data_IF_211198251781
#
_entry.id   IF_211198251781
#
_cell.length_a   1.000
_cell.length_b   1.000
_cell.length_c   1.000
_cell.angle_alpha   90.00
_cell.angle_beta   90.00
_cell.angle_gamma   90.00
#
_symmetry.space_group_name_H-M   'P 1'
#
loop_
_entity.id
_entity.type
_entity.pdbx_description
1 polymer ?
#
# COMPACT_ATOMS: atom_id res chain seq x y z
N UNK A 1 -39.92 -45.79 -4.36
CA UNK A 1 -39.49 -46.85 -4.55
C UNK A 1 -38.90 -47.67 -5.94
N UNK A 2 -37.99 -48.20 -5.92
CA UNK A 2 -37.35 -48.54 -6.84
C UNK A 2 -36.96 -48.18 -8.46
N UNK A 3 -35.46 -47.80 -8.63
CA UNK A 3 -34.57 -49.15 -9.08
C UNK A 3 -34.96 -49.82 -10.02
N UNK A 4 -34.33 -49.44 -11.15
CA UNK A 4 -32.96 -50.58 -11.71
C UNK A 4 -33.34 -50.38 -13.28
N UNK A 5 -31.91 -50.14 -14.04
CA UNK A 5 -30.89 -50.78 -14.43
C UNK A 5 -31.05 -51.46 -16.12
N UNK A 6 -30.13 -50.72 -16.66
CA UNK A 6 -28.85 -51.16 -17.08
C UNK A 6 -29.13 -52.71 -17.75
N UNK A 7 -28.39 -52.58 -19.02
CA UNK A 7 -27.66 -53.75 -19.72
C UNK A 7 -27.56 -53.23 -21.29
N UNK A 8 -26.36 -53.24 -21.45
CA UNK A 8 -25.28 -54.28 -22.08
C UNK A 8 -25.67 -54.01 -23.98
N UNK A 9 -24.60 -54.04 -24.78
CA UNK A 9 -23.57 -54.74 -24.75
C UNK A 9 -22.57 -54.20 -26.37
N UNK A 10 -21.55 -54.52 -26.47
CA UNK A 10 -20.67 -54.02 -27.69
C UNK A 10 -21.04 -54.97 -28.91
N UNK A 11 -20.87 -55.15 -30.46
CA UNK A 11 -19.78 -55.58 -31.13
C UNK A 11 -19.98 -55.73 -32.78
N UNK A 12 -18.74 -55.23 -33.24
CA UNK A 12 -18.45 -55.26 -34.48
C UNK A 12 -18.90 -55.34 -36.14
N UNK A 13 -18.35 -54.80 -37.10
CA UNK A 13 -17.98 -55.06 -38.07
C UNK A 13 -18.43 -54.65 -39.06
N UNK A 14 -17.65 -53.98 -40.34
CA UNK A 14 -17.20 -53.17 -41.16
C UNK A 14 -17.71 -54.41 -42.31
N UNK A 15 -17.94 -54.58 -44.11
CA UNK A 15 -17.37 -53.11 -45.03
C UNK A 15 -18.15 -52.87 -45.76
N UNK A 16 -18.20 -51.80 -46.72
CA UNK A 16 -17.61 -51.98 -48.36
C UNK A 16 -17.72 -50.68 -49.22
N UNK A 17 -17.01 -50.04 -49.77
CA UNK A 17 -16.99 -48.78 -50.52
C UNK A 17 -16.44 -48.07 -51.08
N UNK A 18 -15.91 -48.48 -51.71
CA UNK A 18 -14.03 -47.42 -52.19
C UNK A 18 -14.81 -46.63 -53.43
N UNK A 19 -14.12 -44.75 -53.55
CA UNK A 19 -14.29 -44.28 -54.34
C UNK A 19 -12.69 -43.60 -54.26
N UNK A 20 -12.38 -43.86 -55.68
CA UNK A 20 -10.82 -43.48 -55.90
C UNK A 20 -10.89 -42.03 -56.11
N UNK A 21 -10.11 -41.14 -55.45
CA UNK A 21 -9.50 -39.64 -55.55
C UNK A 21 -8.21 -39.63 -55.83
N UNK A 22 -8.37 -38.88 -56.97
CA UNK A 22 -6.15 -38.44 -57.06
C UNK A 22 -5.87 -38.03 -56.15
N UNK A 23 -4.74 -38.10 -56.65
CA UNK A 23 -4.05 -37.38 -55.47
C UNK A 23 -2.67 -36.38 -56.43
N UNK A 24 -3.87 -35.10 -56.17
CA UNK A 24 -2.66 -33.82 -56.15
C UNK A 24 -2.42 -33.50 -54.77
N UNK A 25 -1.02 -33.00 -54.48
CA UNK A 25 -0.66 -33.08 -53.56
C UNK A 25 -1.02 -32.06 -52.29
N UNK A 26 -1.68 -31.81 -51.26
CA UNK A 26 -2.05 -30.34 -50.14
C UNK A 26 -0.43 -30.66 -49.52
N UNK A 27 0.75 -29.78 -49.48
CA UNK A 27 1.19 -28.83 -49.08
C UNK A 27 0.75 -28.68 -47.62
N UNK A 28 1.43 -29.84 -46.26
CA UNK A 28 1.31 -29.45 -45.29
C UNK A 28 2.00 -28.33 -44.38
N UNK A 29 1.02 -27.16 -44.21
CA UNK A 29 1.31 -25.97 -43.53
C UNK A 29 1.79 -26.56 -42.28
N UNK A 30 3.54 -26.20 -42.08
CA UNK A 30 4.28 -26.82 -41.54
C UNK A 30 3.86 -25.94 -40.02
N UNK A 31 3.12 -26.00 -38.81
CA UNK A 31 3.12 -25.48 -37.55
C UNK A 31 3.97 -25.05 -36.79
N UNK A 32 4.83 -23.69 -36.81
CA UNK A 32 6.25 -23.21 -36.79
C UNK A 32 5.83 -23.01 -34.80
N UNK A 33 6.67 -23.66 -34.24
CA UNK A 33 6.41 -23.63 -32.58
C UNK A 33 6.58 -22.03 -32.46
N UNK A 34 6.08 -20.99 -31.70
CA UNK A 34 6.43 -20.30 -31.08
C UNK A 34 7.28 -20.23 -30.11
N UNK A 35 8.40 -19.78 -30.14
CA UNK A 35 9.81 -19.51 -29.59
C UNK A 35 9.09 -19.14 -28.40
N UNK A 36 8.85 -19.47 -26.99
CA UNK A 36 8.95 -19.33 -25.49
C UNK A 36 10.14 -18.53 -25.07
N UNK A 37 10.33 -17.30 -25.46
CA UNK A 37 11.18 -16.74 -25.23
C UNK A 37 11.37 -16.76 -23.51
N UNK A 38 12.57 -16.74 -23.13
CA UNK A 38 12.72 -17.44 -21.87
C UNK A 38 13.68 -15.89 -21.53
N UNK A 39 13.38 -15.02 -20.93
CA UNK A 39 13.82 -13.91 -20.24
C UNK A 39 15.25 -14.36 -20.31
N UNK A 40 15.88 -14.01 -20.52
CA UNK A 40 17.92 -13.83 -20.23
C UNK A 40 17.82 -14.17 -18.78
N UNK A 41 18.61 -14.63 -18.11
CA UNK A 41 18.91 -14.67 -16.74
C UNK A 41 19.59 -13.00 -15.98
N UNK A 42 20.08 -12.36 -17.09
CA UNK A 42 20.33 -11.01 -16.93
C UNK A 42 19.23 -9.88 -16.82
N UNK A 43 17.94 -10.72 -17.20
CA UNK A 43 16.98 -9.50 -17.00
C UNK A 43 16.09 -9.74 -15.83
N UNK A 44 16.46 -11.03 -15.55
CA UNK A 44 15.58 -11.32 -14.04
C UNK A 44 16.41 -10.68 -13.02
N UNK A 45 18.02 -10.51 -13.18
CA UNK A 45 18.84 -9.88 -12.52
C UNK A 45 18.55 -8.32 -12.48
N UNK A 46 18.62 -7.88 -13.73
CA UNK A 46 18.29 -6.30 -13.61
C UNK A 46 16.68 -6.05 -12.91
N UNK A 47 15.96 -6.99 -13.33
CA UNK A 47 14.71 -6.33 -12.62
C UNK A 47 14.37 -6.70 -11.23
N UNK A 48 15.38 -7.48 -10.29
CA UNK A 48 15.71 -7.78 -9.06
C UNK A 48 15.89 -6.75 -8.38
N UNK A 49 17.32 -6.25 -9.01
CA UNK A 49 18.15 -4.91 -8.91
C UNK A 49 17.00 -3.83 -8.52
N UNK A 50 16.78 -3.83 -9.68
CA UNK A 50 15.74 -1.99 -9.79
C UNK A 50 14.66 -2.33 -8.86
N UNK A 51 13.96 -3.77 -8.30
CA UNK A 51 12.67 -3.64 -7.60
C UNK A 51 13.22 -3.55 -5.87
N UNK A 52 14.64 -4.33 -5.64
CA UNK A 52 15.50 -3.95 -4.61
C UNK A 52 15.96 -2.18 -3.97
N UNK A 53 15.81 -1.29 -5.42
CA UNK A 53 16.05 -0.07 -5.37
C UNK A 53 14.57 0.83 -4.80
N UNK A 54 13.77 0.56 -4.58
CA UNK A 54 12.56 1.00 -3.68
C UNK A 54 11.81 0.52 -2.99
N UNK A 55 12.59 -0.10 -1.98
CA UNK A 55 12.40 -0.36 -0.71
C UNK A 55 12.80 0.74 -0.09
N UNK A 56 12.22 2.15 -0.05
CA UNK A 56 12.39 3.06 1.18
C UNK A 56 12.06 2.56 2.33
N UNK A 57 13.37 2.04 3.39
CA UNK A 57 13.17 1.86 4.68
C UNK A 57 12.38 2.91 5.69
N UNK A 58 10.92 2.95 5.82
CA UNK A 58 10.58 3.47 6.95
C UNK A 58 10.59 3.13 7.87
N UNK A 59 12.13 4.24 8.46
CA UNK A 59 12.97 3.63 9.57
C UNK A 59 11.68 4.21 10.90
N UNK A 60 11.67 3.57 11.95
CA UNK A 60 11.10 4.41 13.15
C UNK A 60 12.35 5.03 13.87
N UNK A 61 12.13 6.31 14.61
CA UNK A 61 12.63 7.27 14.65
C UNK A 61 11.87 7.79 15.96
N UNK A 62 12.45 7.47 17.28
CA UNK A 62 12.06 8.14 18.52
C UNK A 62 13.60 9.70 18.77
N UNK A 63 13.22 11.14 18.77
CA UNK A 63 13.26 11.95 18.59
C UNK A 63 14.20 12.24 20.41
N UNK A 64 15.56 12.95 20.25
CA UNK A 64 15.33 13.55 22.17
C UNK A 64 14.96 14.92 22.15
N UNK A 65 14.15 15.31 22.98
CA UNK A 65 13.92 16.35 23.26
C UNK A 65 14.20 17.65 22.13
N UNK A 66 15.50 18.07 22.64
CA UNK A 66 16.26 19.08 21.71
C UNK A 66 16.55 18.30 20.42
N UNK A 67 16.72 17.48 20.35
CA UNK A 67 16.45 17.17 18.65
C UNK A 67 15.14 17.73 17.91
N UNK A 68 14.14 17.41 18.29
CA UNK A 68 12.71 17.61 18.13
C UNK A 68 12.85 18.72 18.21
N UNK A 69 12.91 19.62 19.01
CA UNK A 69 12.53 21.14 19.60
C UNK A 69 13.42 22.18 17.96
N UNK A 70 15.05 21.55 17.83
CA UNK A 70 15.41 22.27 16.62
C UNK A 70 14.59 21.94 15.15
N UNK A 71 14.27 20.81 15.02
CA UNK A 71 13.07 20.36 14.05
C UNK A 71 12.32 20.50 13.67
N UNK A 72 11.47 20.86 14.66
CA UNK A 72 10.32 22.25 14.79
C UNK A 72 10.22 23.44 14.53
N UNK A 73 11.41 23.62 15.20
CA UNK A 73 12.02 25.10 14.95
C UNK A 73 11.94 25.80 13.49
N UNK A 74 12.65 24.52 12.75
CA UNK A 74 13.63 24.87 11.34
C UNK A 74 11.73 24.76 10.60
N UNK A 75 11.38 23.93 10.83
CA UNK A 75 10.03 23.88 10.02
C UNK A 75 9.03 25.08 10.25
N UNK A 76 9.33 26.03 11.46
CA UNK A 76 8.61 27.20 11.38
C UNK A 76 7.10 27.42 13.05
N UNK A 77 7.69 26.41 13.04
CA UNK A 77 6.17 25.97 14.16
C UNK A 77 6.03 26.96 15.67
N UNK A 78 7.94 27.60 15.68
CA UNK A 78 7.85 28.60 17.23
C UNK A 78 6.83 29.78 16.87
N UNK A 79 6.11 29.94 17.69
CA UNK A 79 5.16 31.34 17.51
C UNK A 79 3.81 31.06 16.50
N UNK A 80 3.77 29.61 15.60
CA UNK A 80 2.93 29.63 14.70
C UNK A 80 1.20 29.26 15.69
N UNK A 81 0.58 30.67 15.09
CA UNK A 81 -0.99 30.84 15.63
C UNK A 81 -0.46 31.28 17.04
N UNK A 82 0.21 31.44 17.36
CA UNK A 82 0.93 31.99 18.87
C UNK A 82 1.09 31.06 19.79
N UNK A 83 1.24 29.60 18.70
CA UNK A 83 2.29 28.90 20.00
C UNK A 83 3.68 28.85 19.95
N UNK A 84 4.33 28.65 21.32
CA UNK A 84 6.05 28.50 21.60
C UNK A 84 6.13 27.04 21.24
N UNK A 85 7.62 26.93 20.68
CA UNK A 85 8.19 25.78 20.41
C UNK A 85 7.68 24.66 21.95
N UNK A 86 8.10 25.66 22.97
CA UNK A 86 7.44 24.21 23.72
C UNK A 86 6.34 23.64 23.88
N UNK A 87 5.14 24.50 23.45
CA UNK A 87 3.58 23.62 23.37
C UNK A 87 3.59 22.48 22.20
N UNK A 88 4.28 22.57 21.19
CA UNK A 88 4.78 21.62 20.16
C UNK A 88 5.47 20.59 20.95
N UNK A 89 6.60 20.61 21.74
CA UNK A 89 7.31 19.50 22.14
C UNK A 89 7.07 19.16 23.34
N UNK A 90 5.79 19.89 24.05
CA UNK A 90 4.64 19.44 25.00
C UNK A 90 3.45 17.88 24.32
N UNK A 91 3.10 18.77 23.43
CA UNK A 91 1.95 17.73 22.26
C UNK A 91 2.81 16.81 22.05
N UNK A 92 3.60 16.63 21.68
CA UNK A 92 4.74 15.30 20.81
C UNK A 92 5.32 14.52 22.22
N UNK A 93 5.66 15.22 23.22
CA UNK A 93 5.89 14.29 24.62
C UNK A 93 4.45 13.43 25.03
N UNK A 94 3.54 14.29 25.62
CA UNK A 94 2.41 13.46 25.55
C UNK A 94 1.45 12.66 24.64
N UNK A 95 1.56 13.10 23.33
CA UNK A 95 0.93 12.06 22.67
C UNK A 95 2.08 10.42 22.37
N UNK A 96 2.98 10.82 21.84
CA UNK A 96 4.04 9.82 21.22
C UNK A 96 4.94 9.41 22.03
N UNK A 97 5.64 9.89 22.94
CA UNK A 97 6.93 9.78 23.98
C UNK A 97 8.27 10.29 22.65
N UNK A 98 7.90 11.11 21.70
CA UNK A 98 8.44 11.93 20.59
C UNK A 98 8.99 10.17 19.56
N UNK A 99 8.12 9.37 19.53
CA UNK A 99 8.02 8.19 18.52
C UNK A 99 7.38 8.70 17.28
N UNK A 100 8.04 8.72 16.28
CA UNK A 100 7.09 8.80 14.85
C UNK A 100 6.78 7.60 13.97
N UNK A 101 6.84 6.46 14.81
CA UNK A 101 6.16 5.60 14.17
C UNK A 101 4.92 4.57 15.51
N UNK A 102 4.55 5.80 16.37
CA UNK A 102 4.03 5.60 17.37
C UNK A 102 1.97 5.13 16.73
N UNK A 103 1.85 4.47 17.19
CA UNK A 103 0.01 3.82 16.64
C UNK A 103 -0.79 3.50 17.42
N UNK A 104 -1.88 4.02 17.51
CA UNK A 104 -2.71 4.29 18.24
C UNK A 104 -4.08 3.28 18.09
N UNK A 105 -4.74 2.47 18.60
CA UNK A 105 -6.16 2.09 17.70
C UNK A 105 -7.38 2.62 18.56
N UNK A 106 -8.39 3.43 18.33
CA UNK A 106 -9.61 3.30 18.83
C UNK A 106 -10.44 2.58 18.36
N UNK A 107 -11.18 2.73 19.33
CA UNK A 107 -12.76 1.35 19.59
C UNK A 107 -13.41 1.38 18.54
N UNK A 108 -13.71 3.05 17.44
CA UNK A 108 -14.34 2.79 16.08
C UNK A 108 -13.49 2.21 14.45
N UNK A 109 -12.24 1.73 15.41
CA UNK A 109 -11.35 1.13 14.18
C UNK A 109 -10.70 2.05 13.44
N UNK A 110 -10.61 3.81 14.28
CA UNK A 110 -9.43 5.01 13.30
C UNK A 110 -8.57 4.42 14.43
N UNK A 111 -7.52 4.98 13.79
CA UNK A 111 -5.98 4.89 14.38
C UNK A 111 -5.52 6.27 14.67
N UNK A 112 -4.35 7.09 15.66
CA UNK A 112 -4.23 7.74 15.51
C UNK A 112 -2.37 7.56 15.48
N UNK A 113 -1.81 8.37 14.69
CA UNK A 113 -0.48 7.98 13.87
C UNK A 113 0.53 9.23 13.71
N UNK A 114 1.72 8.67 14.07
CA UNK A 114 2.45 9.12 14.22
C UNK A 114 3.16 10.42 15.29
N UNK A 115 3.84 11.01 15.13
CA UNK A 115 4.73 12.32 16.39
C UNK A 115 3.42 12.50 17.40
N UNK A 116 2.15 13.17 16.27
CA UNK A 116 1.45 13.90 17.25
C UNK A 116 -0.12 13.32 16.99
N UNK A 117 -0.10 11.96 16.87
CA UNK A 117 -1.40 11.08 16.69
C UNK A 117 -2.60 11.30 16.19
N UNK A 118 -1.96 12.02 15.03
CA UNK A 118 -3.25 12.18 13.85
C UNK A 118 -4.27 11.46 14.15
N UNK A 119 -5.64 11.78 13.65
CA UNK A 119 -6.40 10.57 14.01
C UNK A 119 -7.20 10.29 12.28
N UNK A 120 -6.85 9.08 12.15
CA UNK A 120 -7.36 8.57 10.71
C UNK A 120 -8.75 8.76 10.71
N UNK A 121 -10.13 8.87 11.42
CA UNK A 121 -11.56 9.00 10.76
C UNK A 121 -11.24 10.59 9.94
N UNK A 122 -10.82 11.39 10.26
CA UNK A 122 -10.95 12.80 9.83
C UNK A 122 -9.62 13.19 8.81
N UNK A 123 -8.17 12.97 9.42
CA UNK A 123 -7.31 13.72 8.89
C UNK A 123 -6.22 13.15 7.89
N UNK A 124 -6.04 11.83 7.86
CA UNK A 124 -5.48 11.07 6.86
C UNK A 124 -5.87 10.12 6.95
N UNK A 125 -6.22 9.38 5.02
CA UNK A 125 -6.86 7.95 5.03
C UNK A 125 -5.86 6.60 5.02
N UNK A 126 -6.18 5.46 5.79
CA UNK A 126 -5.85 4.67 5.79
C UNK A 126 -6.16 3.56 4.33
N UNK A 127 -6.30 2.43 3.97
CA UNK A 127 -6.62 1.60 2.65
C UNK A 127 -8.53 1.37 2.75
N UNK A 128 -8.77 1.73 3.90
CA UNK A 128 -10.51 1.73 3.91
C UNK A 128 -10.78 3.31 3.41
N UNK A 129 -12.43 3.46 3.09
CA UNK A 129 -12.96 4.78 1.88
C UNK A 129 -12.88 5.95 3.50
N UNK A 130 -13.69 5.29 3.98
CA UNK A 130 -14.62 5.88 5.08
C UNK A 130 -13.79 7.19 5.97
N UNK A 131 -13.01 8.09 4.90
CA UNK A 131 -12.28 9.11 5.94
C UNK A 131 -12.44 10.22 5.25
N UNK A 132 -12.63 11.41 5.81
CA UNK A 132 -12.45 12.64 5.62
C UNK A 132 -10.94 13.05 4.76
N UNK A 133 -10.56 12.62 4.88
CA UNK A 133 -9.03 12.92 4.92
C UNK A 133 -8.46 14.32 4.20
N UNK A 134 -8.58 15.24 5.08
CA UNK A 134 -8.35 16.69 5.10
C UNK A 134 -7.18 16.95 5.05
N UNK A 135 -5.88 16.27 5.62
CA UNK A 135 -4.79 16.50 5.04
C UNK A 135 -4.37 15.76 3.65
N UNK A 136 -5.00 15.82 2.40
CA UNK A 136 -5.16 14.38 1.41
C UNK A 136 -3.47 13.74 1.47
N UNK A 137 -3.54 13.10 2.56
CA UNK A 137 -2.31 11.86 2.70
C UNK A 137 -2.75 10.75 3.22
N UNK A 138 -1.82 10.04 2.77
CA UNK A 138 -1.56 8.27 3.85
C UNK A 138 -1.26 8.84 4.97
N UNK A 139 -2.20 7.78 6.53
CA UNK A 139 -1.65 7.98 7.32
C UNK A 139 -0.47 7.71 8.19
N UNK A 140 0.10 5.98 6.84
CA UNK A 140 1.75 5.99 6.66
C UNK A 140 2.26 6.85 6.33
N UNK A 141 2.24 8.54 5.81
CA UNK A 141 2.82 9.35 5.89
C UNK A 141 3.56 10.01 6.69
N UNK A 142 3.06 9.49 8.07
CA UNK A 142 2.86 10.21 8.86
C UNK A 142 3.31 9.64 9.76
N UNK A 143 3.92 8.17 9.91
CA UNK A 143 5.25 7.24 10.80
C UNK A 143 6.42 7.51 9.77
N UNK A 144 6.96 8.33 9.34
CA UNK A 144 8.12 8.72 9.06
C UNK A 144 8.86 9.35 10.37
N UNK A 145 10.48 9.58 9.90
CA UNK A 145 11.31 10.19 10.34
C UNK A 145 11.72 11.55 9.86
N UNK A 146 10.88 11.92 8.62
CA UNK A 146 10.43 13.52 8.23
C UNK A 146 9.42 13.53 8.35
N UNK A 147 9.55 14.62 9.30
CA UNK A 147 8.41 15.16 10.26
C UNK A 147 7.28 16.33 9.30
N UNK A 148 7.83 16.40 7.80
CA UNK A 148 6.97 17.39 6.80
C UNK A 148 5.78 17.08 6.66
N UNK A 149 5.43 15.60 6.81
CA UNK A 149 4.05 15.54 6.57
C UNK A 149 3.06 15.54 8.00
N UNK A 150 3.80 15.78 8.52
CA UNK A 150 3.41 15.60 10.36
C UNK A 150 2.80 17.08 10.63
N UNK A 151 4.01 17.73 10.43
CA UNK A 151 4.03 19.85 10.86
C UNK A 151 2.96 20.05 9.67
N UNK A 152 3.09 19.81 7.90
CA UNK A 152 1.71 20.00 7.13
C UNK A 152 0.51 19.77 7.64
N UNK A 153 0.32 18.44 8.43
CA UNK A 153 -0.88 18.44 9.08
C UNK A 153 -1.44 18.97 10.07
N UNK A 154 -0.31 18.77 11.48
CA UNK A 154 -1.03 19.58 12.52
C UNK A 154 -1.02 21.30 12.25
N UNK A 155 -0.46 21.71 11.28
CA UNK A 155 -0.41 23.07 11.14
C UNK A 155 -2.22 23.52 10.40
N UNK A 156 -2.47 22.34 9.80
CA UNK A 156 -3.76 22.53 9.04
C UNK A 156 -4.91 22.40 10.35
N UNK A 157 -4.61 21.77 10.78
CA UNK A 157 -5.31 21.02 12.49
C UNK A 157 -5.62 22.12 13.36
N UNK A 158 -4.39 22.76 13.24
CA UNK A 158 -4.14 23.85 14.96
C UNK A 158 -4.79 25.41 13.90
N UNK A 159 -4.99 25.54 12.84
CA UNK A 159 -5.75 26.48 11.87
C UNK A 159 -7.16 26.37 12.07
N UNK A 160 -7.65 25.58 12.34
CA UNK A 160 -8.63 25.59 13.11
C UNK A 160 -9.22 26.00 14.31
N UNK A 161 -10.62 26.03 14.72
CA UNK A 161 -11.06 26.86 15.93
C UNK A 161 -10.78 26.67 17.24
N UNK A 162 -10.30 25.36 17.08
CA UNK A 162 -10.41 24.64 18.27
C UNK A 162 -8.50 25.35 18.31
N UNK A 163 -7.61 25.39 17.52
CA UNK A 163 -6.53 25.97 18.09
C UNK A 163 -5.66 24.43 18.18
N UNK A 164 -4.52 24.31 19.31
CA UNK A 164 -4.25 22.97 20.25
C UNK A 164 -4.75 22.71 21.12
N UNK A 165 -5.58 22.92 21.44
CA UNK A 165 -7.04 22.30 21.70
C UNK A 165 -8.19 21.28 21.67
N UNK A 166 -7.74 21.02 19.90
CA UNK A 166 -7.79 20.12 19.36
C UNK A 166 -7.47 18.27 20.26
N UNK A 167 -5.99 18.40 20.60
CA UNK A 167 -5.62 17.56 21.49
C UNK A 167 -6.37 17.49 22.88
#
# INVERSE_FOLDING_TARGET
GLMNRLSSQSSALTPCGGGYISATGMKARSWVPRRRLSPPRVTWLALVSLLSGLLTSSQAKVFSRCELAKELHRMGLDGFRGYELADWVCLAYFTSGFNTAAVDHEADGSTNNGLFQINSRKWCRNLSLDSLNLCKMYCSDLLTPDLKNAVVCVMKIVSGPKGLGYW
#
